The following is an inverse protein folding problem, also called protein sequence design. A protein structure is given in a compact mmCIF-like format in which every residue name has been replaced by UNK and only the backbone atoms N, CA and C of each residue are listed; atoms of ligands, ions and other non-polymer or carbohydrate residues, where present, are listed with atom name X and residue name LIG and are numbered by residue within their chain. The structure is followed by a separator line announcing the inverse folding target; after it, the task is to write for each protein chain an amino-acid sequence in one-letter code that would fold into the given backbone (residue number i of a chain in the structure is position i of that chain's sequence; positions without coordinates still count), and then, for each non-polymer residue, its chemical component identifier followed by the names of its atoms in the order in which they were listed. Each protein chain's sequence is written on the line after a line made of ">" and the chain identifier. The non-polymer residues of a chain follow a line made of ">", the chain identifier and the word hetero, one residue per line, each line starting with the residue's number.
data_IF_187076170020
#
_entry.id   IF_187076170020
#
_cell.length_a   1.000
_cell.length_b   1.000
_cell.length_c   1.000
_cell.angle_alpha   90.00
_cell.angle_beta   90.00
_cell.angle_gamma   90.00
#
_symmetry.space_group_name_H-M   'P 1'
#
loop_
_entity.id
_entity.type
_entity.pdbx_description
1 polymer ?
#
# COMPACT_ATOMS: atom_id res chain seq x y z
N UNK A 1 22.07 15.03 -9.12
CA UNK A 1 20.83 14.72 -9.00
C UNK A 1 20.58 15.67 -7.54
N UNK A 2 19.61 16.54 -7.41
CA UNK A 2 19.64 17.25 -6.17
C UNK A 2 18.73 16.24 -4.48
N UNK A 3 19.97 16.77 -3.91
CA UNK A 3 19.77 16.01 -2.56
C UNK A 3 18.23 16.04 -2.20
N UNK A 4 17.58 17.06 -2.43
CA UNK A 4 16.07 16.56 -2.15
C UNK A 4 14.84 15.86 -3.01
N UNK A 5 15.37 15.29 -3.97
CA UNK A 5 15.02 13.87 -5.17
C UNK A 5 15.30 12.47 -3.91
N UNK A 6 16.87 12.88 -3.32
CA UNK A 6 17.08 11.62 -2.60
C UNK A 6 16.23 11.39 -1.38
N UNK A 7 16.32 12.31 -0.44
CA UNK A 7 15.88 12.59 0.45
C UNK A 7 13.94 12.30 0.29
N UNK A 8 12.93 12.65 -1.02
CA UNK A 8 11.94 12.31 -0.68
C UNK A 8 11.71 11.03 -0.66
N UNK A 9 12.63 10.07 -1.98
CA UNK A 9 12.62 8.91 -2.39
C UNK A 9 13.26 7.78 -1.07
N UNK A 10 13.93 8.41 -0.48
CA UNK A 10 14.38 7.54 0.78
C UNK A 10 12.99 7.80 1.89
N UNK A 11 12.04 8.62 2.11
CA UNK A 11 11.34 8.73 2.89
C UNK A 11 10.06 7.80 2.36
N UNK A 12 9.97 7.36 1.25
CA UNK A 12 8.52 6.10 0.35
C UNK A 12 9.48 4.97 0.96
N UNK A 13 10.68 4.87 1.09
CA UNK A 13 10.98 3.62 1.53
C UNK A 13 11.04 3.33 3.08
N UNK A 14 10.83 4.14 4.00
CA UNK A 14 10.38 4.40 5.83
C UNK A 14 8.53 4.40 5.36
N UNK A 15 7.72 5.00 4.55
CA UNK A 15 6.37 5.00 4.38
C UNK A 15 6.19 3.23 4.16
N UNK A 16 7.16 3.00 3.19
CA UNK A 16 6.99 1.11 2.33
C UNK A 16 6.46 0.46 4.40
N UNK A 17 7.64 0.34 4.72
CA UNK A 17 8.03 -0.24 6.59
C UNK A 17 6.62 0.31 6.81
N UNK A 18 5.97 1.27 6.99
CA UNK A 18 4.98 1.12 7.88
C UNK A 18 3.49 0.88 7.51
N UNK A 19 3.31 1.39 6.10
CA UNK A 19 2.52 0.80 4.86
C UNK A 19 2.35 -0.60 5.23
N UNK A 20 3.63 -1.73 5.44
CA UNK A 20 3.54 -3.18 5.59
C UNK A 20 2.65 -3.19 7.16
N UNK A 21 3.10 -2.33 8.09
CA UNK A 21 2.72 -2.89 9.57
C UNK A 21 0.89 -2.60 9.51
N UNK A 22 0.45 -1.58 8.80
CA UNK A 22 -0.73 -0.99 9.05
C UNK A 22 -1.42 -2.01 8.10
N UNK A 23 -0.93 -2.32 6.96
CA UNK A 23 -1.45 -3.64 5.74
C UNK A 23 -1.96 -4.75 6.18
N UNK A 24 -0.81 -5.33 7.52
CA UNK A 24 -1.13 -6.48 7.87
C UNK A 24 -2.25 -6.54 9.30
N UNK A 25 -2.26 -5.89 9.28
CA UNK A 25 -3.04 -5.09 10.76
C UNK A 25 -4.66 -5.14 9.53
N UNK A 26 -4.76 -4.63 8.82
CA UNK A 26 -6.09 -4.73 8.01
C UNK A 26 -6.08 -5.95 7.30
N UNK A 27 -5.09 -6.49 7.23
CA UNK A 27 -5.69 -8.12 6.31
C UNK A 27 -6.50 -8.96 7.17
N UNK A 28 -5.53 -9.22 8.69
CA UNK A 28 -6.12 -10.08 9.46
C UNK A 28 -7.54 -9.51 10.09
N UNK A 29 -7.73 -8.21 10.28
CA UNK A 29 -9.13 -7.74 10.76
C UNK A 29 -10.19 -7.99 9.47
N UNK A 30 -9.89 -7.70 8.09
CA UNK A 30 -10.44 -8.14 6.99
C UNK A 30 -10.67 -9.58 6.76
N UNK A 31 -9.74 -10.47 7.00
CA UNK A 31 -10.11 -11.88 7.06
C UNK A 31 -10.92 -12.42 8.25
N UNK A 32 -10.50 -11.98 9.57
CA UNK A 32 -11.12 -12.40 10.71
C UNK A 32 -12.77 -11.67 10.65
N UNK A 33 -13.02 -10.38 10.31
CA UNK A 33 -14.41 -10.05 9.81
C UNK A 33 -15.13 -11.23 8.83
N UNK A 34 -15.06 -11.69 8.26
CA UNK A 34 -15.75 -12.41 7.29
C UNK A 34 -15.50 -13.73 7.63
N UNK A 35 -17.05 -14.30 7.85
CA UNK A 35 -17.33 -15.73 7.91
C UNK A 35 -16.92 -16.75 6.89
N UNK A 36 -17.10 -16.29 5.58
CA UNK A 36 -16.51 -16.95 4.27
C UNK A 36 -15.21 -16.42 3.75
N UNK A 37 -14.24 -16.17 3.87
CA UNK A 37 -12.77 -15.01 3.50
C UNK A 37 -12.87 -15.31 1.91
N UNK A 38 -13.32 -14.74 0.92
CA UNK A 38 -12.66 -14.65 -0.69
C UNK A 38 -11.66 -13.71 -0.41
N UNK A 39 -11.11 -13.92 -1.64
CA UNK A 39 -9.84 -13.24 -2.04
C UNK A 39 -10.46 -11.07 -3.01
N UNK A 40 -11.81 -11.54 -3.23
CA UNK A 40 -12.09 -10.24 -4.07
C UNK A 40 -12.74 -9.70 -2.55
N UNK A 41 -13.71 -9.87 -1.55
CA UNK A 41 -14.20 -9.45 -0.84
C UNK A 41 -12.80 -8.87 0.65
N UNK A 42 -11.81 -9.54 1.17
CA UNK A 42 -10.67 -9.32 1.44
C UNK A 42 -10.07 -8.35 0.62
N UNK A 43 -9.70 -8.16 -0.40
CA UNK A 43 -8.95 -6.90 -1.68
C UNK A 43 -10.31 -6.38 -1.60
N UNK A 44 -11.29 -6.18 -1.44
CA UNK A 44 -12.32 -4.91 -1.57
C UNK A 44 -12.37 -3.98 0.04
N UNK A 45 -12.22 -5.02 0.91
CA UNK A 45 -12.36 -4.36 2.05
C UNK A 45 -10.55 -3.94 2.77
N UNK A 46 -9.44 -4.53 2.26
CA UNK A 46 -8.02 -3.71 1.74
C UNK A 46 -8.17 -2.43 0.81
N UNK A 47 -9.07 -2.27 -0.11
CA UNK A 47 -8.91 -1.27 -0.51
C UNK A 47 -9.49 0.09 -0.13
N UNK A 48 -10.52 -0.04 1.08
CA UNK A 48 -10.33 1.24 2.02
C UNK A 48 -9.54 1.61 2.73
N UNK A 49 -8.86 0.43 3.14
CA UNK A 49 -7.35 0.97 3.73
C UNK A 49 -6.31 1.85 2.57
N UNK A 50 -6.37 1.41 1.72
CA UNK A 50 -5.68 1.82 0.71
C UNK A 50 -6.01 3.28 -0.01
N UNK A 51 -7.66 3.70 0.25
CA UNK A 51 -7.85 4.67 -0.01
C UNK A 51 -7.43 5.48 1.31
N UNK A 52 -7.58 5.08 2.36
CA UNK A 52 -7.04 5.98 3.40
C UNK A 52 -5.34 6.43 3.36
N UNK A 53 -4.55 5.24 2.81
CA UNK A 53 -3.08 5.38 3.38
C UNK A 53 -2.98 6.38 1.23
N UNK A 54 -3.76 6.43 0.69
CA UNK A 54 -3.53 7.06 -0.95
C UNK A 54 -4.00 8.67 -0.08
N UNK A 55 -4.88 8.92 0.47
CA UNK A 55 -5.08 10.24 1.05
C UNK A 55 -3.73 10.52 1.79
N UNK A 56 -3.39 9.77 2.92
CA UNK A 56 -2.36 10.60 3.39
C UNK A 56 -0.47 10.84 2.08
N UNK A 57 -0.76 9.90 1.04
CA UNK A 57 -0.04 9.85 0.36
C UNK A 57 -0.03 11.41 -0.55
N UNK A 58 -1.02 11.42 -1.09
CA UNK A 58 -1.28 12.70 -1.93
C UNK A 58 -1.84 13.71 -1.08
N UNK A 59 -1.68 13.74 0.12
CA UNK A 59 -1.56 15.04 1.02
C UNK A 59 -0.09 15.40 1.41
N UNK A 60 0.69 14.33 1.50
CA UNK A 60 2.00 14.88 2.09
C UNK A 60 3.19 14.60 1.25
N UNK A 61 3.13 13.81 -0.10
CA UNK A 61 3.99 13.98 -1.18
C UNK A 61 3.26 14.71 -2.43
N UNK A 62 4.05 15.77 -2.96
CA UNK A 62 3.08 17.12 -3.75
C UNK A 62 3.50 16.88 -4.72
N UNK A 63 4.93 16.01 -5.29
CA UNK A 63 5.81 15.93 -6.58
C UNK A 63 5.15 15.06 -7.72
N UNK A 64 5.25 13.73 -6.56
CA UNK A 64 5.09 12.70 -7.49
C UNK A 64 4.35 11.62 -6.57
N UNK A 65 2.85 11.85 -6.18
CA UNK A 65 2.51 10.96 -5.12
C UNK A 65 1.69 9.35 -6.23
N UNK A 66 1.44 9.33 -7.33
CA UNK A 66 1.75 8.18 -8.26
C UNK A 66 2.83 7.33 -7.99
N UNK A 67 4.47 7.96 -8.09
CA UNK A 67 5.29 7.35 -8.18
C UNK A 67 5.80 6.60 -6.91
N UNK A 68 5.67 7.31 -6.00
CA UNK A 68 5.24 7.37 -4.18
C UNK A 68 4.81 6.08 -3.89
N UNK A 69 3.36 6.09 -4.44
CA UNK A 69 2.15 4.92 -4.15
C UNK A 69 3.38 3.68 -4.85
N UNK A 70 3.65 3.47 -5.86
CA UNK A 70 4.07 2.39 -6.39
C UNK A 70 5.36 1.87 -5.69
N UNK A 71 6.38 2.75 -4.87
CA UNK A 71 7.29 2.69 -4.46
C UNK A 71 7.02 1.47 -3.19
N UNK A 72 6.26 2.74 -2.32
CA UNK A 72 5.62 2.53 -1.21
C UNK A 72 5.17 0.52 -0.84
N UNK A 73 4.31 0.82 -2.12
CA UNK A 73 3.77 -0.66 -2.15
C UNK A 73 4.75 -1.67 -2.49
N UNK A 74 6.08 -1.24 -3.69
CA UNK A 74 6.59 -2.38 -3.88
C UNK A 74 7.36 -2.90 -2.72
N UNK A 75 7.67 -1.74 -2.08
CA UNK A 75 9.37 -1.90 -1.09
C UNK A 75 8.37 -2.37 0.41
N UNK A 76 7.36 -1.85 0.56
CA UNK A 76 6.26 -2.71 1.83
C UNK A 76 6.19 -4.19 1.46
N UNK A 77 5.45 -4.56 0.18
CA UNK A 77 4.63 -5.29 -0.24
C UNK A 77 6.15 -6.76 -0.66
N UNK A 78 6.81 -6.38 -1.45
CA UNK A 78 7.20 -7.64 -1.80
C UNK A 78 9.00 -7.08 -0.95
N UNK A 79 9.55 -5.95 -0.88
CA UNK A 79 10.89 -5.67 0.60
C UNK A 79 10.25 -6.51 1.18
N UNK A 80 10.19 -5.64 2.26
CA UNK A 80 9.73 -5.96 3.41
C UNK A 80 8.73 -7.07 3.79
N UNK A 81 7.44 -7.24 3.06
CA UNK A 81 6.57 -8.34 3.42
C UNK A 81 7.21 -9.81 3.05
N UNK A 82 7.58 -9.89 1.60
CA UNK A 82 8.27 -11.36 1.37
C UNK A 82 9.44 -11.14 1.70
N UNK A 83 10.38 -10.26 1.53
CA UNK A 83 11.70 -10.72 1.65
C UNK A 83 12.49 -10.49 3.02
N UNK A 84 12.09 -9.35 3.53
CA UNK A 84 12.86 -9.21 4.63
C UNK A 84 12.23 -9.58 6.23
N UNK A 85 10.83 -9.78 6.55
CA UNK A 85 9.75 -10.12 7.49
C UNK A 85 9.16 -11.42 6.92
N UNK A 86 8.84 -11.66 6.25
CA UNK A 86 8.27 -12.77 5.29
C UNK A 86 6.58 -12.70 6.30
N UNK A 87 5.89 -12.00 6.54
CA UNK A 87 4.67 -11.42 7.53
C UNK A 87 4.00 -12.04 6.35
N UNK A 88 4.16 -11.71 4.68
CA UNK A 88 2.88 -12.05 3.37
C UNK A 88 3.18 -13.56 3.10
N UNK A 89 4.30 -14.30 3.51
CA UNK A 89 4.54 -15.36 3.19
C UNK A 89 3.04 -17.09 2.99
N UNK A 90 2.62 -16.72 4.13
CA UNK A 90 1.97 -17.49 4.13
C UNK A 90 0.27 -16.88 3.44
N UNK A 91 0.19 -16.23 2.86
CA UNK A 91 -0.89 -15.98 2.18
C UNK A 91 -0.48 -15.91 0.14
N UNK A 92 -1.73 -15.88 -0.22
CA UNK A 92 -1.47 -16.54 -1.49
C UNK A 92 -1.12 -15.66 -2.58
N UNK A 93 -0.40 -16.09 -3.58
CA UNK A 93 0.34 -14.83 -4.65
C UNK A 93 -0.63 -14.20 -5.32
N UNK A 94 -1.59 -14.51 -5.60
CA UNK A 94 -2.87 -13.54 -6.35
C UNK A 94 -2.95 -12.60 -5.39
N UNK A 95 -3.54 -12.28 -4.17
CA UNK A 95 -3.66 -12.01 -2.53
C UNK A 95 -2.34 -10.96 -2.73
N UNK A 96 -0.80 -11.18 -2.97
CA UNK A 96 0.09 -10.53 -2.85
C UNK A 96 0.09 -9.34 -4.36
N UNK A 97 -0.14 -9.60 -5.27
CA UNK A 97 -0.43 -9.11 -6.18
C UNK A 97 -1.57 -8.16 -6.24
N UNK A 98 -3.04 -8.17 -5.90
CA UNK A 98 -3.77 -7.76 -5.38
C UNK A 98 -3.67 -6.65 -4.63
N UNK A 99 -2.67 -6.82 -3.49
CA UNK A 99 -2.01 -5.81 -2.68
C UNK A 99 -1.32 -4.82 -3.13
N UNK A 100 -0.33 -5.59 -4.14
CA UNK A 100 0.49 -4.85 -4.51
C UNK A 100 -0.19 -3.44 -5.65
N UNK A 101 -1.18 -3.62 -6.59
CA UNK A 101 -1.83 -3.25 -7.03
C UNK A 101 -2.50 -2.45 -6.38
N UNK A 102 -3.20 -2.45 -5.64
CA UNK A 102 -4.69 -1.92 -5.16
C UNK A 102 -4.15 -0.11 -4.06
N UNK A 103 -2.79 -0.28 -4.00
CA UNK A 103 -2.36 0.72 -3.31
C UNK A 103 -2.45 1.99 -3.92
N UNK A 104 -1.28 1.97 -5.25
CA UNK A 104 -1.20 2.54 -6.58
C UNK A 104 -2.86 3.18 -7.45
N UNK A 105 -3.68 2.30 -6.79
CA UNK A 105 -5.09 2.41 -7.47
C UNK A 105 -5.41 3.57 -6.89
N UNK A 106 -5.97 2.96 -5.69
CA UNK A 106 -6.35 4.09 -4.29
C UNK A 106 -5.81 5.43 -4.27
N UNK A 107 -4.33 5.40 -4.42
CA UNK A 107 -3.56 7.15 -4.65
C UNK A 107 -4.42 7.44 -5.76
N UNK A 108 -4.53 7.00 -6.99
CA UNK A 108 -4.67 7.62 -8.68
C UNK A 108 -6.00 8.15 -8.47
N UNK A 109 -7.29 7.02 -7.73
CA UNK A 109 -8.63 7.44 -7.35
C UNK A 109 -8.65 8.77 -6.96
N UNK A 110 -7.79 8.72 -5.18
CA UNK A 110 -8.03 9.76 -4.44
C UNK A 110 -7.26 10.88 -5.18
N UNK A 111 -6.29 10.74 -5.98
CA UNK A 111 -5.76 11.78 -6.55
C UNK A 111 -6.97 12.73 -7.56
N UNK A 112 -7.33 12.46 -8.19
CA UNK A 112 -8.68 12.51 -9.42
C UNK A 112 -9.89 13.19 -8.39
N UNK A 113 -10.46 12.90 -7.31
CA UNK A 113 -11.21 13.37 -6.51
C UNK A 113 -10.66 14.72 -6.00
N UNK A 114 -9.13 14.98 -5.50
CA UNK A 114 -8.61 15.73 -5.17
C UNK A 114 -8.98 16.95 -5.62
N UNK A 115 -8.55 16.63 -7.36
CA UNK A 115 -8.26 17.75 -8.22
C UNK A 115 -9.88 17.98 -9.12
N UNK A 116 -10.44 17.75 -8.48
CA UNK A 116 -12.30 18.32 -8.95
C UNK A 116 -12.09 19.46 -7.73
#
# INVERSE_FOLDING_TARGET
>A
MSATVVKHASLWIVFGFFYLSGLEMALRLAIDGQQYPTLLKTLGLIFIFNLLVGHLITKYETYWPMLASVTVSLVGIAGFGYYYTQRLVQYSVELGLGLALSLPLATFIVQKFKAQ
#
